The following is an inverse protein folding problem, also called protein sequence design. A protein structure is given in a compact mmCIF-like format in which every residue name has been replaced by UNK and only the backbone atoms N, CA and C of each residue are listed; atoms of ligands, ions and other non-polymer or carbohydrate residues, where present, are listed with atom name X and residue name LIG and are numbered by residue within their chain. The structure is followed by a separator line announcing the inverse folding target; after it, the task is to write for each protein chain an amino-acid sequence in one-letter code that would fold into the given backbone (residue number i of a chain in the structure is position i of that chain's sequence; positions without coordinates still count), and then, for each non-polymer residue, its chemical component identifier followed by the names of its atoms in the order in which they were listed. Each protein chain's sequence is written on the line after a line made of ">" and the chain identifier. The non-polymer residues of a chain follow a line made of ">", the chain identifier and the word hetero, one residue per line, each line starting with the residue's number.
data_IF_287119606864
#
_entry.id   IF_287119606864
#
_cell.length_a   1.000
_cell.length_b   1.000
_cell.length_c   1.000
_cell.angle_alpha   90.00
_cell.angle_beta   90.00
_cell.angle_gamma   90.00
#
_symmetry.space_group_name_H-M   'P 1'
#
loop_
_entity.id
_entity.type
_entity.pdbx_description
1 polymer ?
#
# COMPACT_ATOMS: atom_id res chain seq x y z
N UNK A 1 10.34 -24.19 -2.42
CA UNK A 1 11.28 -23.84 -3.14
C UNK A 1 10.10 -24.02 -4.34
N UNK A 2 10.00 -23.19 -5.56
CA UNK A 2 9.13 -23.09 -5.74
C UNK A 2 9.38 -23.00 -7.97
N UNK A 3 8.19 -23.63 -8.51
CA UNK A 3 8.74 -23.94 -9.85
C UNK A 3 8.40 -22.40 -10.46
N UNK A 4 9.38 -21.25 -11.17
CA UNK A 4 8.64 -20.78 -12.08
C UNK A 4 7.17 -21.12 -13.49
N UNK A 5 6.17 -20.61 -12.89
CA UNK A 5 4.90 -21.20 -13.75
C UNK A 5 4.30 -20.09 -14.83
N UNK A 6 5.38 -19.11 -15.00
CA UNK A 6 5.14 -17.86 -15.61
C UNK A 6 5.84 -16.50 -15.66
N UNK A 7 5.57 -15.98 -16.67
CA UNK A 7 6.17 -14.26 -16.66
C UNK A 7 4.88 -13.56 -16.90
N UNK A 8 5.05 -12.11 -15.35
CA UNK A 8 3.73 -11.49 -16.01
C UNK A 8 3.88 -10.03 -16.66
N UNK A 9 3.28 -9.60 -17.84
CA UNK A 9 2.99 -8.81 -18.55
C UNK A 9 2.32 -7.55 -18.32
N UNK A 10 2.26 -6.46 -18.45
CA UNK A 10 1.44 -5.34 -17.82
C UNK A 10 0.14 -5.23 -19.08
N UNK A 11 -0.88 -5.80 -19.42
CA UNK A 11 -1.62 -5.58 -20.86
C UNK A 11 -2.38 -3.65 -20.17
N UNK A 12 -1.81 -3.37 -19.41
CA UNK A 12 -2.78 -1.95 -19.36
C UNK A 12 -3.76 -1.93 -18.75
N UNK A 13 -4.48 -2.68 -18.59
CA UNK A 13 -5.81 -3.23 -17.63
C UNK A 13 -6.04 -3.49 -16.13
N UNK A 14 -4.34 -3.93 -16.08
CA UNK A 14 -4.25 -4.69 -14.45
C UNK A 14 -4.45 -3.37 -13.45
N UNK A 15 -5.19 -3.03 -12.67
CA UNK A 15 -4.91 -2.23 -11.56
C UNK A 15 -3.72 -2.08 -10.49
N UNK A 16 -2.91 -3.07 -10.49
CA UNK A 16 -1.92 -3.43 -9.68
C UNK A 16 -1.02 -4.84 -10.14
N UNK A 17 -0.15 -5.23 -10.18
CA UNK A 17 0.71 -6.01 -10.14
C UNK A 17 0.10 -7.09 -9.38
N UNK A 18 -0.32 -8.20 -10.09
CA UNK A 18 -0.77 -9.12 -8.96
C UNK A 18 -1.21 -10.82 -9.87
N UNK A 19 -1.09 -11.82 -8.78
CA UNK A 19 -1.09 -13.30 -9.36
C UNK A 19 -2.87 -13.29 -9.35
N UNK A 20 -3.72 -13.51 -9.95
CA UNK A 20 -5.24 -14.32 -10.04
C UNK A 20 -5.16 -15.46 -10.32
N UNK A 21 -5.42 -16.38 -9.63
CA UNK A 21 -5.45 -17.93 -9.58
C UNK A 21 -6.60 -18.45 -9.49
N UNK A 22 -7.24 -19.59 -9.94
CA UNK A 22 -8.75 -20.22 -9.29
C UNK A 22 -8.14 -21.30 -9.69
N UNK A 23 -9.04 -22.31 -8.73
CA UNK A 23 -8.86 -23.66 -8.32
C UNK A 23 -10.36 -24.15 -8.57
N UNK A 24 -10.23 -25.01 -9.44
CA UNK A 24 -10.78 -26.34 -9.71
C UNK A 24 -10.86 -27.89 -9.72
N UNK A 25 -11.69 -28.37 -8.95
CA UNK A 25 -12.16 -30.07 -9.29
C UNK A 25 -13.25 -30.13 -9.81
N UNK A 26 -12.90 -31.28 -10.58
CA UNK A 26 -14.52 -31.67 -11.39
C UNK A 26 -14.72 -31.10 -12.62
N UNK A 27 -13.88 -29.56 -12.60
CA UNK A 27 -14.81 -28.21 -13.36
C UNK A 27 -15.74 -27.49 -12.35
N UNK A 28 -15.46 -27.73 -11.08
CA UNK A 28 -16.42 -26.64 -10.00
C UNK A 28 -15.18 -26.19 -9.46
N UNK A 29 -15.84 -24.99 -9.30
CA UNK A 29 -15.02 -23.71 -8.72
C UNK A 29 -15.05 -24.23 -7.42
N UNK A 30 -13.55 -24.16 -6.60
CA UNK A 30 -13.18 -24.41 -5.14
C UNK A 30 -12.92 -22.85 -4.40
N UNK A 31 -13.05 -23.02 -3.66
CA UNK A 31 -12.75 -22.21 -2.76
C UNK A 31 -11.46 -22.38 -2.00
N UNK A 32 -10.14 -21.52 -2.15
CA UNK A 32 -8.85 -22.15 -1.83
C UNK A 32 -8.41 -22.55 -0.17
N UNK A 33 -9.80 -21.60 0.38
CA UNK A 33 -9.48 -21.25 2.17
C UNK A 33 -10.57 -22.28 2.92
N UNK A 34 -11.45 -22.84 2.45
CA UNK A 34 -12.13 -23.80 2.36
C UNK A 34 -12.06 -25.08 2.09
N UNK A 35 -11.71 -25.48 0.82
CA UNK A 35 -11.50 -26.39 0.02
C UNK A 35 -13.37 -26.71 -0.27
N UNK A 36 -14.29 -25.94 -0.07
CA UNK A 36 -15.46 -26.44 -0.29
C UNK A 36 -15.76 -25.43 -1.67
N UNK A 37 -17.32 -26.10 -2.88
CA UNK A 37 -17.72 -25.00 -3.88
C UNK A 37 -17.66 -23.83 -3.48
N UNK A 38 -17.44 -23.23 -4.51
CA UNK A 38 -17.25 -21.53 -4.02
C UNK A 38 -18.63 -21.16 -3.91
N UNK A 39 -19.00 -20.16 -2.62
CA UNK A 39 -20.40 -19.79 -2.22
C UNK A 39 -20.85 -20.63 -1.20
N UNK A 40 -20.77 -21.71 -0.81
CA UNK A 40 -21.05 -22.92 -0.29
C UNK A 40 -20.93 -22.28 1.21
N UNK A 41 -19.49 -21.65 1.72
CA UNK A 41 -18.93 -21.10 2.73
C UNK A 41 -19.81 -20.08 3.16
N UNK A 42 -20.37 -19.94 5.00
CA UNK A 42 -20.36 -19.04 5.64
C UNK A 42 -19.55 -18.18 6.04
N UNK A 43 -19.94 -16.95 7.04
CA UNK A 43 -18.83 -16.58 7.61
C UNK A 43 -18.50 -17.11 8.86
N UNK A 44 -18.66 -18.24 8.81
CA UNK A 44 -18.35 -19.05 10.27
C UNK A 44 -16.90 -20.14 9.62
N UNK A 45 -17.55 -20.12 8.36
CA UNK A 45 -16.15 -20.99 7.49
C UNK A 45 -14.60 -20.30 7.33
N UNK A 46 -15.06 -18.93 7.33
CA UNK A 46 -13.80 -18.08 6.97
C UNK A 46 -12.42 -18.18 8.31
N UNK A 47 -12.25 -19.37 8.97
CA UNK A 47 -11.01 -19.26 9.83
C UNK A 47 -9.52 -19.74 9.06
N UNK A 48 -8.76 -19.59 10.05
CA UNK A 48 -7.19 -20.24 9.50
C UNK A 48 -7.17 -21.69 9.44
N UNK A 49 -7.80 -22.45 10.23
CA UNK A 49 -8.24 -23.91 10.66
C UNK A 49 -8.63 -24.47 9.28
N UNK A 50 -10.11 -23.73 8.79
CA UNK A 50 -10.43 -24.13 7.16
C UNK A 50 -10.03 -23.79 5.88
N UNK A 51 -8.34 -23.26 6.22
CA UNK A 51 -7.83 -23.26 4.89
C UNK A 51 -6.80 -24.65 4.67
N UNK A 52 -7.63 -25.55 4.69
CA UNK A 52 -7.43 -27.27 4.69
C UNK A 52 -6.84 -27.49 3.41
N UNK A 53 -6.48 -27.12 2.12
CA UNK A 53 -5.51 -26.77 1.01
C UNK A 53 -4.38 -26.05 1.23
N UNK A 54 -4.02 -25.57 2.21
CA UNK A 54 -2.69 -24.46 2.54
C UNK A 54 -1.68 -26.01 3.46
N UNK A 55 -0.94 -25.92 3.24
CA UNK A 55 0.48 -26.71 4.40
C UNK A 55 0.44 -25.21 5.69
N UNK A 56 1.18 -25.83 6.21
CA UNK A 56 0.83 -25.04 7.70
C UNK A 56 1.42 -24.27 7.57
N UNK A 57 3.11 -24.55 6.84
CA UNK A 57 3.73 -23.12 6.79
C UNK A 57 3.14 -22.10 5.29
N UNK A 58 2.37 -22.69 4.66
CA UNK A 58 1.89 -21.28 3.48
C UNK A 58 0.83 -21.10 4.50
N UNK A 59 -0.38 -21.68 5.15
CA UNK A 59 -0.84 -20.88 5.95
C UNK A 59 -0.32 -19.77 7.22
N UNK A 60 0.92 -20.37 7.66
CA UNK A 60 1.73 -19.16 8.46
C UNK A 60 2.13 -17.90 8.05
N UNK A 61 2.39 -17.70 6.24
CA UNK A 61 2.37 -16.41 5.30
C UNK A 61 2.13 -15.96 4.88
N UNK A 62 0.39 -16.79 4.95
CA UNK A 62 -0.64 -16.00 4.17
C UNK A 62 -1.92 -15.53 5.14
N UNK A 63 -1.14 -15.07 6.31
CA UNK A 63 -1.58 -13.79 7.41
C UNK A 63 -2.68 -12.46 6.34
N UNK A 64 -3.89 -12.85 6.80
CA UNK A 64 -4.95 -11.34 6.43
C UNK A 64 -4.44 -10.36 6.78
N UNK A 65 -4.13 -9.13 5.97
CA UNK A 65 -3.74 -7.60 6.10
C UNK A 65 -5.11 -6.97 5.55
N UNK A 66 -6.07 -6.30 6.34
CA UNK A 66 -6.70 -5.73 6.55
C UNK A 66 -6.47 -4.53 5.75
N UNK A 67 -5.10 -3.88 5.48
CA UNK A 67 -4.69 -2.84 4.45
C UNK A 67 -3.71 -3.00 4.77
N UNK A 68 -2.66 -2.86 3.15
CA UNK A 68 -1.75 -3.17 2.82
C UNK A 68 -1.34 -2.10 2.25
N UNK A 69 0.09 -1.37 2.58
CA UNK A 69 0.77 -0.72 1.94
C UNK A 69 1.79 -0.93 0.83
N UNK A 70 1.08 -0.36 -0.59
CA UNK A 70 1.59 -0.99 -1.54
C UNK A 70 2.98 -0.39 -1.69
N UNK A 71 3.51 0.55 -1.22
CA UNK A 71 4.61 1.37 -1.71
C UNK A 71 4.14 3.12 -0.80
N UNK A 72 5.24 3.94 -0.24
CA UNK A 72 5.49 5.21 -0.17
C UNK A 72 7.09 5.65 -0.35
N UNK A 73 7.33 6.85 -0.51
CA UNK A 73 8.64 7.24 -0.57
C UNK A 73 8.64 8.81 -0.88
N UNK A 74 9.35 9.45 -1.32
CA UNK A 74 9.44 10.87 -1.58
C UNK A 74 9.75 11.09 -2.73
N UNK A 75 9.48 12.61 -3.76
CA UNK A 75 9.31 12.72 -5.08
C UNK A 75 9.68 14.07 -4.64
N UNK A 76 10.37 14.80 -6.31
CA UNK A 76 10.75 15.77 -6.36
C UNK A 76 9.58 16.67 -7.21
N UNK A 77 8.60 15.56 -7.92
CA UNK A 77 7.57 16.32 -8.74
C UNK A 77 6.42 15.66 -8.02
N UNK A 78 4.94 16.10 -8.05
CA UNK A 78 3.66 15.78 -7.94
C UNK A 78 3.70 14.55 -8.10
N UNK A 79 3.45 13.12 -7.58
CA UNK A 79 3.29 12.21 -7.90
C UNK A 79 1.43 11.92 -8.58
N UNK A 80 2.15 10.95 -9.87
CA UNK A 80 0.16 10.59 -10.23
C UNK A 80 0.48 9.08 -10.33
N UNK A 81 -0.94 8.81 -10.30
CA UNK A 81 -1.23 7.23 -10.55
C UNK A 81 -0.54 6.54 -11.29
N UNK A 82 -0.18 6.71 -12.32
CA UNK A 82 0.65 6.03 -13.31
C UNK A 82 2.38 5.97 -12.84
N UNK A 83 3.15 6.79 -12.06
CA UNK A 83 4.30 6.64 -11.81
C UNK A 83 4.30 5.98 -10.30
N UNK A 84 3.68 5.79 -9.32
CA UNK A 84 2.96 5.13 -8.27
C UNK A 84 3.23 4.14 -8.71
N UNK A 85 2.25 3.31 -9.41
CA UNK A 85 2.25 2.06 -9.65
C UNK A 85 3.48 1.54 -10.69
N UNK A 86 4.40 2.33 -11.36
CA UNK A 86 5.81 1.85 -11.96
C UNK A 86 6.61 1.84 -11.12
N UNK A 87 6.77 2.29 -9.79
CA UNK A 87 7.26 2.24 -8.75
C UNK A 87 8.60 3.59 -8.80
N UNK A 88 8.29 4.88 -9.22
CA UNK A 88 8.62 6.17 -9.24
C UNK A 88 9.07 6.52 -7.72
N UNK A 89 9.87 7.23 -7.31
CA UNK A 89 10.56 7.49 -5.78
C UNK A 89 11.38 6.89 -4.70
N UNK A 90 11.77 5.69 -5.49
CA UNK A 90 13.13 4.69 -5.12
C UNK A 90 14.41 5.61 -4.87
N UNK A 91 14.37 6.80 -5.31
CA UNK A 91 15.54 7.46 -4.91
C UNK A 91 15.85 7.46 -3.18
N UNK A 92 17.00 7.52 -2.51
CA UNK A 92 17.33 7.31 -1.16
C UNK A 92 18.21 8.84 -1.14
N UNK A 93 17.87 9.36 -2.60
CA UNK A 93 18.90 11.38 -2.31
C UNK A 93 18.33 11.87 -3.40
N UNK A 94 18.13 13.25 -2.85
CA UNK A 94 17.87 13.92 -3.91
C UNK A 94 18.99 15.44 -4.10
N UNK A 95 18.71 16.22 -4.80
CA UNK A 95 19.58 17.03 -4.70
C UNK A 95 18.48 18.71 -4.00
N UNK A 96 19.98 18.95 -3.21
CA UNK A 96 19.04 20.58 -2.79
C UNK A 96 18.34 21.25 -3.25
N UNK A 97 18.68 21.32 -4.93
CA UNK A 97 17.99 22.25 -5.86
C UNK A 97 16.65 21.71 -6.12
N UNK A 98 15.93 20.54 -5.66
CA UNK A 98 14.84 19.91 -5.62
C UNK A 98 13.90 21.29 -5.71
N UNK A 99 12.97 20.97 -7.04
CA UNK A 99 12.30 22.24 -6.92
C UNK A 99 10.86 22.24 -5.92
N UNK A 100 10.85 20.99 -5.72
CA UNK A 100 10.08 20.52 -4.54
C UNK A 100 9.58 19.22 -3.64
N UNK A 101 9.59 18.94 -2.89
CA UNK A 101 9.63 17.72 -1.90
C UNK A 101 7.97 17.29 -1.52
N UNK A 102 7.47 15.81 -2.01
CA UNK A 102 6.60 15.30 -1.69
C UNK A 102 6.86 14.13 -0.91
N UNK A 103 5.74 13.64 -0.21
CA UNK A 103 5.64 12.55 0.34
C UNK A 103 4.72 11.91 0.42
N UNK A 104 4.52 10.73 -0.41
CA UNK A 104 3.66 9.75 -1.01
C UNK A 104 3.49 8.76 -0.57
N UNK A 105 2.29 8.10 -0.17
CA UNK A 105 1.73 6.25 0.13
C UNK A 105 0.69 6.09 -1.12
N UNK A 106 0.92 4.94 -1.29
CA UNK A 106 -0.48 4.14 -2.03
C UNK A 106 -0.62 2.79 -1.14
N UNK A 107 -1.90 2.71 -1.04
CA UNK A 107 -2.55 1.40 0.11
C UNK A 107 -3.48 0.81 -1.07
N UNK A 108 -3.58 -0.41 -0.01
CA UNK A 108 -4.55 -1.57 -0.76
C UNK A 108 -5.61 -1.53 0.31
N UNK A 109 -7.04 -1.59 0.36
CA UNK A 109 -8.00 -2.35 1.52
C UNK A 109 -8.08 -1.09 1.99
N UNK A 110 -8.16 0.18 1.90
CA UNK A 110 -8.97 1.03 3.04
C UNK A 110 -10.32 0.85 2.28
N UNK A 111 -11.07 1.34 3.37
CA UNK A 111 -12.41 1.13 3.76
C UNK A 111 -13.26 3.03 4.00
N UNK A 112 -14.41 3.23 3.88
CA UNK A 112 -14.98 4.27 4.81
C UNK A 112 -14.58 4.30 6.04
N UNK A 113 -14.63 5.36 6.21
CA UNK A 113 -13.82 5.81 7.88
C UNK A 113 -12.68 5.43 8.23
N UNK A 114 -12.03 5.10 7.42
CA UNK A 114 -10.12 5.04 7.47
C UNK A 114 -9.64 6.15 7.88
N UNK A 115 -8.84 6.69 8.09
CA UNK A 115 -7.94 7.65 8.12
C UNK A 115 -6.38 7.25 8.23
N UNK A 116 -5.70 7.81 6.80
CA UNK A 116 -4.44 7.90 6.49
C UNK A 116 -3.98 9.39 6.64
N UNK A 117 -2.80 8.82 7.74
CA UNK A 117 -2.25 10.48 8.02
C UNK A 117 -0.97 9.67 7.30
N UNK A 118 -0.40 11.41 6.72
CA UNK A 118 1.13 11.28 6.27
C UNK A 118 1.52 12.22 6.97
N UNK A 119 3.03 12.29 7.38
CA UNK A 119 3.49 12.98 7.98
C UNK A 119 4.93 12.86 7.63
N UNK A 120 5.40 14.41 7.92
CA UNK A 120 6.78 14.55 7.07
C UNK A 120 7.60 15.53 7.68
N UNK A 121 8.73 15.23 8.21
CA UNK A 121 9.99 15.99 9.20
C UNK A 121 11.10 16.49 8.36
N UNK A 122 11.46 17.49 8.35
CA UNK A 122 13.17 18.02 7.64
C UNK A 122 13.93 18.30 9.13
N UNK A 123 15.10 18.07 8.66
CA UNK A 123 16.48 17.98 9.39
C UNK A 123 16.52 18.98 10.27
N UNK A 124 15.70 19.97 10.42
CA UNK A 124 15.94 21.41 11.70
C UNK A 124 14.63 21.24 12.41
N UNK A 125 13.63 19.66 12.39
CA UNK A 125 12.70 20.02 13.15
C UNK A 125 11.20 20.69 12.46
N UNK A 126 11.45 21.19 11.35
CA UNK A 126 10.32 21.91 11.01
C UNK A 126 9.56 20.40 10.40
N UNK A 127 8.38 20.73 10.35
CA UNK A 127 7.66 19.52 9.55
C UNK A 127 6.00 20.03 9.88
N UNK A 128 5.57 18.61 9.43
CA UNK A 128 3.42 19.10 9.09
C UNK A 128 3.43 17.56 8.66
N UNK A 129 1.67 17.24 9.19
CA UNK A 129 1.12 16.44 8.86
C UNK A 129 -0.14 17.10 8.17
N UNK A 130 -0.54 15.58 7.57
CA UNK A 130 -1.81 15.49 7.02
C UNK A 130 -3.08 14.90 7.17
N UNK A 131 -4.26 14.57 7.65
CA UNK A 131 -5.21 13.45 7.70
C UNK A 131 -6.09 13.09 6.25
N UNK A 132 -6.42 11.86 5.67
CA UNK A 132 -6.75 12.19 4.49
C UNK A 132 -7.94 10.37 5.29
N UNK A 133 -9.53 11.10 5.04
CA UNK A 133 -10.40 10.49 6.06
C UNK A 133 -11.42 10.02 4.42
N UNK A 134 -11.30 8.96 4.55
CA UNK A 134 -11.63 7.76 3.21
C UNK A 134 -13.16 8.63 3.51
N UNK A 135 -13.83 8.83 2.64
CA UNK A 135 -15.24 9.27 2.83
C UNK A 135 -15.74 8.96 1.13
N UNK A 136 -16.20 8.10 0.96
CA UNK A 136 -16.32 7.65 -0.43
C UNK A 136 -17.74 6.51 -0.30
N UNK A 137 -18.89 6.89 -0.24
CA UNK A 137 -20.27 6.38 0.53
C UNK A 137 -19.99 5.20 -1.28
N UNK A 138 -20.26 4.12 -0.98
CA UNK A 138 -20.58 3.14 -2.52
C UNK A 138 -19.24 3.40 -3.40
N UNK A 139 -18.45 3.50 -2.79
CA UNK A 139 -17.27 3.05 -3.80
C UNK A 139 -17.19 2.11 -4.03
N UNK A 140 -17.56 1.17 -5.32
CA UNK A 140 -16.87 0.18 -6.14
C UNK A 140 -15.81 0.21 -6.85
N UNK A 141 -14.84 1.65 -6.59
CA UNK A 141 -13.31 1.77 -7.54
C UNK A 141 -12.71 1.05 -6.65
N UNK A 142 -11.72 0.92 -7.70
CA UNK A 142 -10.46 -0.07 -7.25
C UNK A 142 -9.86 0.62 -5.83
N UNK A 143 -9.49 -0.47 -4.30
CA UNK A 143 -9.33 -0.61 -3.39
C UNK A 143 -8.04 0.26 -2.86
N UNK A 144 -7.40 0.15 -4.40
CA UNK A 144 -6.13 0.97 -4.25
C UNK A 144 -6.19 2.63 -3.88
N UNK A 145 -5.52 2.95 -3.18
CA UNK A 145 -5.99 4.44 -2.74
C UNK A 145 -4.66 5.16 -2.70
N UNK A 146 -3.95 6.25 -3.11
CA UNK A 146 -3.04 7.31 -3.33
C UNK A 146 -2.91 8.45 -2.77
N UNK A 147 -2.33 8.77 -1.77
CA UNK A 147 -1.84 10.08 -1.03
C UNK A 147 -0.21 10.85 -1.44
N UNK A 148 -0.72 12.39 -0.74
CA UNK A 148 0.49 12.85 -0.86
C UNK A 148 0.44 13.90 -0.37
N UNK A 149 1.14 14.44 0.74
CA UNK A 149 1.86 15.74 0.76
C UNK A 149 2.75 16.53 0.40
N UNK A 150 3.31 17.72 0.16
CA UNK A 150 4.35 18.50 0.26
C UNK A 150 4.68 19.35 1.42
N UNK A 151 5.97 19.70 1.27
CA UNK A 151 6.30 20.84 1.72
C UNK A 151 6.99 21.78 0.85
N UNK A 152 6.93 23.14 1.00
CA UNK A 152 7.19 24.33 0.24
C UNK A 152 8.74 24.39 0.75
N UNK A 153 9.79 24.63 -0.30
CA UNK A 153 11.07 24.86 -0.03
C UNK A 153 11.05 25.94 0.72
N UNK A 154 11.72 26.06 1.73
CA UNK A 154 12.83 26.94 2.49
C UNK A 154 13.47 28.12 1.50
N UNK A 155 13.76 28.76 1.06
CA UNK A 155 14.29 29.70 0.03
C UNK A 155 15.11 29.08 -0.87
N UNK A 156 16.46 29.15 -1.26
CA UNK A 156 16.72 29.05 -2.95
C UNK A 156 17.02 27.59 -3.21
N UNK A 157 17.37 26.93 -1.54
CA UNK A 157 17.62 25.28 -1.56
C UNK A 157 17.16 24.79 -0.38
N UNK A 158 17.19 23.51 -0.24
CA UNK A 158 16.69 22.91 0.89
C UNK A 158 18.04 22.50 1.58
N UNK A 159 17.31 22.95 3.03
CA UNK A 159 18.63 22.13 4.22
C UNK A 159 19.16 20.96 4.09
N UNK A 160 20.03 20.55 4.00
CA UNK A 160 20.79 19.45 3.93
C UNK A 160 20.35 18.86 5.26
N UNK A 161 20.07 17.44 4.43
CA UNK A 161 20.23 16.11 5.76
C UNK A 161 19.10 15.41 5.88
N UNK A 162 18.81 14.49 6.67
CA UNK A 162 17.44 13.87 6.41
C UNK A 162 16.34 14.14 6.66
N UNK A 163 15.35 13.82 6.15
CA UNK A 163 13.78 13.94 5.32
C UNK A 163 13.00 12.87 6.05
N UNK A 164 12.34 12.45 7.17
CA UNK A 164 11.78 11.57 7.34
C UNK A 164 10.42 11.61 6.91
N UNK A 165 9.67 10.45 6.22
CA UNK A 165 7.82 10.37 6.23
C UNK A 165 7.56 9.13 6.83
N UNK A 166 6.48 9.37 7.27
CA UNK A 166 5.66 8.35 7.83
C UNK A 166 4.29 8.20 7.37
N UNK A 167 3.71 7.07 7.40
CA UNK A 167 2.63 6.77 7.12
C UNK A 167 1.63 6.15 8.24
N UNK A 168 0.39 6.78 8.57
CA UNK A 168 -0.10 6.53 10.03
C UNK A 168 -1.56 5.55 9.42
N UNK A 169 -2.13 4.66 9.89
CA UNK A 169 -3.68 3.92 8.98
C UNK A 169 -4.28 4.20 10.51
N UNK A 170 -5.07 4.39 10.40
CA UNK A 170 -6.54 4.29 11.79
C UNK A 170 -7.54 3.89 11.15
N UNK A 171 -8.49 3.05 11.71
CA UNK A 171 -9.63 2.38 11.20
C UNK A 171 -10.50 2.61 12.37
N UNK A 172 -11.57 2.90 12.12
CA UNK A 172 -12.45 2.87 13.52
C UNK A 172 -12.82 2.08 14.38
N UNK A 173 -12.29 2.37 15.67
CA UNK A 173 -12.61 1.24 16.68
C UNK A 173 -10.96 0.61 16.39
N UNK A 174 -10.17 0.65 15.95
CA UNK A 174 -8.73 0.61 16.45
C UNK A 174 -8.10 1.73 16.34
N UNK A 175 -6.71 1.14 17.66
CA UNK A 175 -5.97 2.21 17.72
C UNK A 175 -5.15 2.54 16.44
N UNK A 176 -4.34 3.72 15.91
CA UNK A 176 -3.60 4.21 15.01
C UNK A 176 -1.98 2.92 15.30
N UNK A 177 -2.21 3.03 13.90
CA UNK A 177 -0.52 1.80 13.38
C UNK A 177 0.21 2.86 12.08
N UNK A 178 1.05 2.85 12.96
CA UNK A 178 2.27 3.00 11.59
C UNK A 178 2.55 1.52 10.56
N UNK A 179 2.59 2.40 9.28
CA UNK A 179 2.62 1.01 7.96
C UNK A 179 3.44 1.44 7.31
N UNK A 180 4.36 2.34 7.17
CA UNK A 180 5.56 2.46 6.36
C UNK A 180 6.14 3.54 7.16
N UNK A 181 7.53 3.70 7.68
CA UNK A 181 8.26 5.17 6.89
C UNK A 181 9.72 5.24 6.21
N UNK A 182 10.32 6.28 6.13
CA UNK A 182 11.31 6.08 5.11
C UNK A 182 12.16 7.78 5.17
N UNK A 183 13.12 7.34 4.76
CA UNK A 183 14.19 8.55 5.10
C UNK A 183 14.63 9.02 3.80
N UNK A 184 14.98 10.00 3.06
CA UNK A 184 15.28 10.78 2.13
C UNK A 184 16.70 11.39 2.62
N UNK A 185 17.67 11.85 1.88
CA UNK A 185 18.64 12.36 2.38
C UNK A 185 19.07 13.49 1.31
N UNK A 186 18.94 15.01 1.49
CA UNK A 186 19.08 15.95 0.52
C UNK A 186 20.12 16.78 0.85
N UNK A 187 21.29 16.35 -0.43
CA UNK A 187 22.53 17.07 -0.52
C UNK A 187 23.23 17.70 -1.50
#
# INVERSE_FOLDING_TARGET
>A
RGQAIAQIGMSGQATFAHLHFNLRKDKQLVDPFSGTVMGASSTSDCTAENAVLWSSTARQQMTYNDVTLYGHGFSMARPNASDLKRGYGKELELPRSAPALYFWAYLIGANNGDVIRLSLQSPNGKGGHRDFTIDLPNDQGPRAKWFFINMDRPGNLWPAGSYHGEVTFTRPGQAPKTIGATDITLR
#
